data_IF_123541837542
#
_entry.id   IF_123541837542
#
_cell.length_a   1.000
_cell.length_b   1.000
_cell.length_c   1.000
_cell.angle_alpha   90.00
_cell.angle_beta   90.00
_cell.angle_gamma   90.00
#
_symmetry.space_group_name_H-M   'P 1'
#
loop_
_entity.id
_entity.type
_entity.pdbx_description
1 polymer ?
#
# COMPACT_ATOMS: atom_id res chain seq x y z
N UNK A 1 -19.17 -11.83 14.63
CA UNK A 1 -18.09 -12.63 14.35
C UNK A 1 -17.81 -13.08 12.65
N UNK A 2 -18.14 -14.55 12.59
CA UNK A 2 -18.44 -14.87 10.96
C UNK A 2 -19.20 -14.22 9.60
N UNK A 3 -20.43 -13.32 10.53
CA UNK A 3 -20.51 -12.50 9.22
C UNK A 3 -19.91 -11.10 9.08
N UNK A 4 -19.16 -10.88 9.78
CA UNK A 4 -17.93 -9.38 9.53
C UNK A 4 -17.13 -10.03 8.86
N UNK A 5 -16.33 -11.22 8.95
CA UNK A 5 -15.11 -11.72 8.18
C UNK A 5 -15.70 -12.40 7.29
N UNK A 6 -17.29 -12.61 6.71
CA UNK A 6 -17.86 -13.20 5.39
C UNK A 6 -18.04 -11.34 4.36
N UNK A 7 -18.69 -10.48 5.54
CA UNK A 7 -18.61 -9.41 4.72
C UNK A 7 -17.47 -9.01 4.12
N UNK A 8 -16.43 -8.78 4.66
CA UNK A 8 -15.02 -8.44 4.61
C UNK A 8 -14.57 -9.09 3.19
N UNK A 9 -14.90 -10.36 3.30
CA UNK A 9 -14.46 -11.41 1.85
C UNK A 9 -15.14 -10.71 0.98
N UNK A 10 -16.48 -10.72 1.05
CA UNK A 10 -17.29 -10.23 -0.45
C UNK A 10 -17.14 -8.84 -0.69
N UNK A 11 -16.47 -8.09 -0.29
CA UNK A 11 -16.15 -6.75 0.01
C UNK A 11 -15.03 -7.03 -0.92
N UNK A 12 -14.06 -7.65 -0.65
CA UNK A 12 -12.64 -7.40 -0.86
C UNK A 12 -12.49 -8.45 -2.52
N UNK A 13 -13.98 -9.63 -2.59
CA UNK A 13 -13.89 -9.95 -4.36
C UNK A 13 -14.48 -9.33 -5.27
N UNK A 14 -15.64 -8.40 -4.59
CA UNK A 14 -15.88 -7.46 -5.01
C UNK A 14 -14.75 -6.11 -5.55
N UNK A 15 -13.70 -5.93 -4.48
CA UNK A 15 -12.82 -4.93 -4.92
C UNK A 15 -11.51 -5.66 -5.96
N UNK A 16 -11.52 -6.81 -5.90
CA UNK A 16 -10.79 -7.59 -6.82
C UNK A 16 -11.25 -7.35 -8.09
N UNK A 17 -12.54 -7.52 -8.17
CA UNK A 17 -12.92 -7.60 -9.81
C UNK A 17 -12.85 -6.11 -10.33
N UNK A 18 -13.41 -5.17 -9.43
CA UNK A 18 -13.32 -3.32 -9.89
C UNK A 18 -12.00 -3.09 -10.43
N UNK A 19 -11.09 -3.69 -9.41
CA UNK A 19 -9.64 -3.49 -10.19
C UNK A 19 -9.03 -4.31 -10.99
N UNK A 20 -9.52 -5.21 -11.77
CA UNK A 20 -8.86 -6.23 -12.68
C UNK A 20 -8.42 -5.70 -13.78
N UNK A 21 -9.23 -4.57 -14.53
CA UNK A 21 -8.96 -3.54 -15.38
C UNK A 21 -8.09 -3.03 -15.43
N UNK A 22 -6.62 -3.47 -13.82
CA UNK A 22 -5.96 -2.35 -14.14
C UNK A 22 -4.68 -3.61 -14.19
N UNK A 23 -5.10 -4.49 -14.21
CA UNK A 23 -4.06 -5.50 -15.03
C UNK A 23 -3.38 -5.11 -16.32
N UNK A 24 -4.21 -4.03 -16.93
CA UNK A 24 -3.38 -3.16 -18.01
C UNK A 24 -3.11 -2.06 -17.42
N UNK A 25 -2.01 -1.95 -16.93
CA UNK A 25 -1.48 -0.39 -16.42
C UNK A 25 -1.72 0.45 -16.86
N UNK A 26 -2.01 0.48 -18.33
CA UNK A 26 -2.25 1.81 -18.94
C UNK A 26 -3.67 2.20 -18.77
N UNK A 27 -4.96 1.81 -18.52
CA UNK A 27 -5.78 1.65 -17.89
C UNK A 27 -5.60 2.72 -16.54
N UNK A 28 -5.36 1.63 -15.28
CA UNK A 28 -4.27 2.77 -14.43
C UNK A 28 -3.93 3.87 -14.59
N UNK A 29 -2.84 4.67 -15.72
CA UNK A 29 -2.67 5.63 -15.56
C UNK A 29 -3.68 6.46 -16.81
N UNK A 30 -4.77 6.44 -17.09
CA UNK A 30 -5.95 6.70 -17.78
C UNK A 30 -6.68 7.11 -16.73
N UNK A 31 -6.68 6.70 -15.44
CA UNK A 31 -7.51 6.64 -14.48
C UNK A 31 -6.50 7.63 -13.37
N UNK A 32 -5.59 8.35 -13.81
CA UNK A 32 -4.64 8.67 -13.17
C UNK A 32 -4.01 8.27 -11.74
N UNK A 33 -3.80 6.97 -11.90
CA UNK A 33 -2.79 6.32 -11.27
C UNK A 33 -1.27 6.39 -11.60
N UNK A 34 -0.35 7.38 -11.28
CA UNK A 34 0.91 7.57 -12.05
C UNK A 34 2.13 6.93 -10.61
N UNK A 35 3.02 6.20 -11.98
CA UNK A 35 4.14 5.12 -11.07
C UNK A 35 5.07 6.33 -10.87
N UNK A 36 5.61 5.52 -9.45
CA UNK A 36 6.72 6.17 -8.49
C UNK A 36 7.91 5.87 -9.36
N UNK A 37 7.50 4.86 -10.20
CA UNK A 37 9.06 4.30 -10.99
C UNK A 37 10.01 3.29 -10.54
N UNK A 38 10.57 3.61 -8.62
CA UNK A 38 10.67 3.12 -7.50
C UNK A 38 10.10 1.52 -7.38
N UNK A 39 10.97 0.56 -7.30
CA UNK A 39 10.16 -0.64 -6.70
C UNK A 39 10.78 -0.84 -5.58
N UNK A 40 9.70 -0.30 -4.38
CA UNK A 40 10.45 -0.50 -2.92
C UNK A 40 10.51 -2.06 -2.38
N UNK A 41 11.67 -2.07 -1.59
CA UNK A 41 11.78 -3.55 -0.87
C UNK A 41 12.52 -3.12 0.51
N UNK A 42 12.50 -4.35 1.21
CA UNK A 42 12.79 -4.11 2.73
C UNK A 42 14.10 -5.39 3.01
N UNK A 43 14.78 -5.03 3.52
CA UNK A 43 15.62 -6.05 4.20
C UNK A 43 15.16 -7.13 5.58
N UNK A 44 14.21 -6.37 6.09
CA UNK A 44 13.34 -7.37 7.60
C UNK A 44 13.72 -6.08 8.32
N UNK A 45 14.60 -5.40 9.14
CA UNK A 45 15.48 -5.02 9.92
C UNK A 45 14.39 -3.70 10.66
N UNK A 46 14.77 -4.25 12.05
CA UNK A 46 13.91 -3.84 13.56
C UNK A 46 15.01 -2.76 13.45
N UNK A 47 14.56 -1.09 12.99
CA UNK A 47 15.00 0.02 13.87
C UNK A 47 14.26 0.59 14.93
N UNK A 48 14.61 0.79 16.40
CA UNK A 48 14.32 1.41 17.82
C UNK A 48 13.19 2.62 17.01
N UNK A 49 12.04 2.57 16.81
CA UNK A 49 11.45 4.17 16.89
C UNK A 49 10.86 4.45 15.41
N UNK A 50 11.22 3.03 14.60
CA UNK A 50 10.49 2.76 13.16
C UNK A 50 9.47 2.12 13.15
N UNK A 51 8.63 2.06 11.78
CA UNK A 51 7.89 0.91 11.59
C UNK A 51 8.80 -0.22 11.35
N UNK A 52 7.80 -1.10 11.39
CA UNK A 52 8.80 -2.77 11.16
C UNK A 52 7.98 -3.23 9.56
N UNK A 53 8.98 -3.38 8.73
CA UNK A 53 9.01 -3.90 7.64
C UNK A 53 9.32 -5.07 7.29
N UNK A 54 8.51 -6.17 7.30
CA UNK A 54 8.86 -7.50 7.00
C UNK A 54 9.56 -7.93 5.32
N UNK A 55 10.89 -8.71 5.72
CA UNK A 55 11.29 -8.89 4.53
C UNK A 55 10.40 -8.93 3.14
N UNK A 56 10.76 -8.53 2.13
CA UNK A 56 9.80 -8.39 0.95
C UNK A 56 9.84 -7.37 0.26
N UNK A 57 9.54 -7.13 -0.90
CA UNK A 57 8.69 -6.00 -1.71
C UNK A 57 7.96 -5.16 -1.05
N UNK A 58 7.45 -4.30 -1.67
CA UNK A 58 6.38 -3.51 -1.90
C UNK A 58 5.94 -3.15 -2.99
N UNK A 59 6.92 -3.14 -4.04
CA UNK A 59 6.67 -2.99 -5.41
C UNK A 59 6.92 -1.83 -5.85
N UNK A 60 6.01 -1.69 -7.15
CA UNK A 60 6.03 -0.20 -7.54
C UNK A 60 4.44 0.64 -7.39
N UNK A 61 4.84 1.53 -6.98
CA UNK A 61 3.69 2.25 -6.48
C UNK A 61 2.73 3.06 -7.67
N UNK A 62 1.81 2.79 -8.16
CA UNK A 62 1.10 3.93 -8.89
C UNK A 62 0.06 4.44 -8.28
N UNK A 63 -0.01 5.69 -7.81
CA UNK A 63 -0.58 6.28 -6.98
C UNK A 63 -1.50 7.73 -7.42
N UNK A 64 -2.47 7.87 -7.35
CA UNK A 64 -3.72 8.11 -7.92
C UNK A 64 -3.76 9.97 -6.44
N UNK A 65 -2.60 11.06 -7.07
CA UNK A 65 -2.54 12.00 -6.56
C UNK A 65 -3.70 12.18 -6.05
N UNK A 66 -5.14 12.86 -6.91
CA UNK A 66 -6.12 13.57 -6.58
C UNK A 66 -6.80 13.20 -5.45
N UNK A 67 -6.89 11.58 -5.32
CA UNK A 67 -7.52 11.17 -4.17
C UNK A 67 -7.36 10.75 -2.80
N UNK A 68 -5.99 11.36 -2.74
CA UNK A 68 -5.36 11.54 -1.23
C UNK A 68 -5.95 12.48 -0.88
N UNK A 69 -6.50 12.13 0.27
CA UNK A 69 -7.04 13.27 1.41
C UNK A 69 -8.87 13.28 1.61
N UNK A 70 -9.30 12.72 0.17
CA UNK A 70 -10.23 12.60 0.32
C UNK A 70 -11.45 11.23 1.17
N UNK A 71 -12.41 11.48 1.42
CA UNK A 71 -12.93 10.15 2.59
C UNK A 71 -12.74 8.82 1.75
N UNK A 72 -12.02 8.15 3.17
CA UNK A 72 -11.63 6.76 3.05
C UNK A 72 -12.87 5.94 2.38
N UNK A 73 -12.59 5.09 1.18
CA UNK A 73 -13.67 4.76 0.50
C UNK A 73 -13.00 3.48 0.10
N UNK A 74 -13.44 1.87 0.71
CA UNK A 74 -12.84 0.66 0.45
C UNK A 74 -13.03 0.13 -1.08
N UNK A 75 -13.50 1.24 -1.78
CA UNK A 75 -13.81 0.44 -3.31
C UNK A 75 -12.78 1.41 -4.04
N UNK A 76 -11.99 2.38 -3.63
CA UNK A 76 -11.36 2.95 -4.29
C UNK A 76 -9.85 3.79 -3.30
N UNK A 77 -8.84 2.59 -3.46
CA UNK A 77 -7.66 2.44 -3.17
C UNK A 77 -6.64 3.79 -4.26
N UNK A 78 -6.12 4.82 -3.18
CA UNK A 78 -5.24 5.48 -4.05
C UNK A 78 -3.72 5.27 -4.22
N UNK A 79 -3.69 3.61 -4.19
CA UNK A 79 -2.22 3.54 -4.41
C UNK A 79 -2.44 2.24 -5.48
N UNK A 80 -2.03 1.97 -6.30
CA UNK A 80 -1.89 0.34 -7.05
C UNK A 80 -0.26 -0.28 -6.89
N UNK A 81 -0.55 -1.62 -6.91
CA UNK A 81 0.92 -2.34 -6.44
C UNK A 81 1.05 -3.62 -8.15
N UNK A 82 2.22 -2.83 -8.28
CA UNK A 82 2.41 -3.62 -9.68
C UNK A 82 4.04 -4.24 -8.91
N UNK A 83 3.85 -5.83 -9.11
CA UNK A 83 5.40 -6.05 -9.66
C UNK A 83 5.78 -5.78 -11.19
N UNK A 84 7.30 -5.52 -11.10
CA UNK A 84 8.15 -5.48 -12.07
C UNK A 84 8.45 -7.10 -12.86
N UNK A 85 8.33 -7.32 -13.72
CA UNK A 85 8.35 -8.48 -14.33
C UNK A 85 9.04 -8.43 -15.84
N UNK A 86 9.50 -9.83 -16.70
CA UNK A 86 10.48 -10.00 -17.58
C UNK A 86 9.51 -9.83 -19.25
N UNK A 87 8.18 -9.29 -18.45
CA UNK A 87 6.78 -9.10 -19.34
C UNK A 87 6.25 -7.71 -18.91
N UNK A 88 6.80 -7.06 -18.25
CA UNK A 88 6.44 -5.74 -18.17
C UNK A 88 5.50 -5.78 -16.42
N UNK A 89 4.84 -5.23 -15.76
CA UNK A 89 4.03 -5.12 -14.94
C UNK A 89 3.00 -5.74 -15.00
N UNK A 90 2.90 -6.88 -13.24
CA UNK A 90 2.01 -6.92 -12.93
C UNK A 90 1.37 -6.70 -11.68
N UNK A 91 -0.01 -6.23 -11.87
CA UNK A 91 -1.15 -5.84 -11.09
C UNK A 91 -0.85 -6.58 -9.39
N UNK A 92 -0.34 -6.83 -8.65
CA UNK A 92 0.06 -7.63 -7.36
C UNK A 92 -1.01 -7.22 -6.21
N UNK A 93 -1.46 -5.84 -5.61
CA UNK A 93 -2.28 -5.64 -4.69
C UNK A 93 -2.57 -3.66 -4.90
N UNK A 94 -2.89 -3.27 -3.91
CA UNK A 94 -3.42 -2.06 -3.46
C UNK A 94 -3.15 -1.53 -2.53
N UNK A 95 -2.91 -0.45 -2.24
CA UNK A 95 -3.11 0.40 -0.63
C UNK A 95 -4.00 1.84 -0.64
N UNK A 96 -4.30 1.89 0.84
CA UNK A 96 -5.10 2.58 0.98
C UNK A 96 -3.72 4.06 1.90
N UNK A 97 -3.87 4.87 1.53
CA UNK A 97 -2.95 6.00 2.17
C UNK A 97 -4.16 7.02 2.64
N UNK A 98 -3.74 7.77 3.90
CA UNK A 98 -4.48 8.05 4.76
C UNK A 98 -3.60 9.55 5.82
N UNK A 99 -3.54 10.65 4.86
CA UNK A 99 -3.01 11.91 5.72
C UNK A 99 -3.28 11.77 7.00
N UNK A 100 -2.82 12.18 8.26
CA UNK A 100 -2.39 12.15 9.26
C UNK A 100 -2.98 14.12 9.42
N UNK A 101 -4.33 14.47 9.53
CA UNK A 101 -4.42 15.82 10.00
C UNK A 101 -5.32 16.62 11.12
N UNK A 102 -4.80 17.85 11.32
CA UNK A 102 -6.19 18.05 12.39
C UNK A 102 -7.36 17.28 13.04
N UNK A 103 -8.08 17.04 12.25
CA UNK A 103 -9.39 16.58 12.17
C UNK A 103 -9.15 15.12 12.43
N UNK A 104 -8.31 13.90 12.18
CA UNK A 104 -8.01 13.16 12.24
C UNK A 104 -8.34 12.59 14.12
N UNK A 105 -9.19 11.49 14.65
CA UNK A 105 -9.51 11.90 15.66
C UNK A 105 -9.19 10.04 16.34
N UNK A 106 -8.71 9.36 15.39
CA UNK A 106 -8.63 8.03 15.71
C UNK A 106 -7.73 7.31 14.28
N UNK A 107 -7.31 6.14 14.70
CA UNK A 107 -6.26 5.36 13.97
C UNK A 107 -7.31 4.73 12.65
N UNK A 108 -7.46 4.89 11.19
CA UNK A 108 -8.40 4.57 10.53
C UNK A 108 -8.49 3.30 10.54
N UNK A 109 -9.60 2.36 10.11
CA UNK A 109 -10.11 1.37 9.99
C UNK A 109 -10.50 1.03 8.63
N UNK A 110 -10.57 -0.45 8.03
CA UNK A 110 -10.82 -0.80 6.70
C UNK A 110 -10.89 -2.52 6.74
N UNK A 111 -11.87 -2.85 6.37
CA UNK A 111 -12.16 -4.51 5.99
C UNK A 111 -11.47 -5.01 7.60
N UNK A 112 -11.75 -4.74 8.90
CA UNK A 112 -11.49 -4.79 10.18
C UNK A 112 -10.03 -4.85 10.39
N UNK A 113 -9.63 -4.03 9.77
CA UNK A 113 -7.99 -3.66 9.95
C UNK A 113 -7.32 -2.54 10.15
N UNK A 114 -6.74 -2.12 11.70
CA UNK A 114 -5.79 -0.88 11.84
C UNK A 114 -5.10 -0.39 10.47
N UNK A 115 -5.31 0.53 9.92
CA UNK A 115 -3.94 0.96 9.45
C UNK A 115 -2.49 1.45 9.95
N UNK A 116 -1.63 1.26 9.17
CA UNK A 116 -0.20 1.11 10.07
C UNK A 116 0.25 2.94 10.40
N UNK A 117 0.60 2.65 11.32
CA UNK A 117 1.16 4.28 11.33
C UNK A 117 0.76 5.03 12.81
N UNK A 118 0.97 5.91 12.70
CA UNK A 118 1.22 7.35 11.77
C UNK A 118 2.90 6.85 11.82
N UNK A 119 3.46 7.19 10.36
CA UNK A 119 4.84 7.20 10.57
C UNK A 119 5.06 8.52 9.74
N UNK A 120 5.84 8.94 9.33
CA UNK A 120 6.39 9.85 8.21
C UNK A 120 6.62 9.63 6.89
N UNK A 121 7.11 10.52 5.82
CA UNK A 121 6.68 9.89 4.65
C UNK A 121 7.79 9.20 4.20
N UNK A 122 7.89 8.53 3.14
CA UNK A 122 8.89 7.45 2.62
C UNK A 122 9.28 8.37 1.63
N UNK A 123 10.49 8.84 2.29
CA UNK A 123 11.75 9.87 1.19
C UNK A 123 12.07 8.88 0.46
N UNK A 124 12.66 9.42 -0.65
CA UNK A 124 12.21 10.54 -1.37
C UNK A 124 11.48 10.63 -2.40
N UNK A 125 10.14 9.19 -2.36
CA UNK A 125 8.87 9.34 -2.51
C UNK A 125 7.96 10.20 -2.35
N UNK A 126 7.77 10.20 -1.19
CA UNK A 126 7.11 10.69 -0.03
C UNK A 126 7.87 11.56 0.89
N UNK A 127 7.36 13.05 0.60
CA UNK A 127 8.18 13.87 1.39
C UNK A 127 7.89 14.05 3.11
N UNK A 128 9.01 14.19 3.93
CA UNK A 128 9.00 13.40 5.13
C UNK A 128 7.43 14.11 6.34
N UNK A 129 7.49 15.07 5.90
CA UNK A 129 6.54 16.05 6.23
C UNK A 129 4.98 15.57 6.15
N UNK A 130 4.60 14.62 5.33
CA UNK A 130 3.45 14.08 4.81
C UNK A 130 3.47 12.56 5.58
N UNK A 131 3.21 13.16 7.18
CA UNK A 131 2.83 11.70 7.81
C UNK A 131 1.71 11.43 7.30
N UNK A 132 1.57 9.57 7.70
CA UNK A 132 0.47 9.42 6.81
C UNK A 132 0.07 8.07 7.79
N UNK A 133 -0.70 7.35 7.38
CA UNK A 133 -1.20 5.77 7.95
C UNK A 133 -1.44 5.07 6.43
N UNK A 134 -1.15 3.95 6.75
CA UNK A 134 -1.17 2.97 5.70
C UNK A 134 -1.81 2.10 5.34
N UNK A 135 -2.45 1.11 4.58
CA UNK A 135 -2.57 0.02 4.53
C UNK A 135 -2.69 -0.83 3.50
N UNK A 136 -1.83 -1.65 3.39
CA UNK A 136 -1.41 -2.55 2.04
C UNK A 136 -2.67 -3.79 1.87
N UNK A 137 -3.14 -4.56 1.14
CA UNK A 137 -3.86 -5.62 0.67
C UNK A 137 -3.39 -6.31 -0.67
N UNK A 138 -2.80 -7.46 -0.62
CA UNK A 138 -1.88 -8.23 -1.79
C UNK A 138 -3.80 -8.53 -2.23
N UNK A 139 -4.37 -8.53 -3.32
CA UNK A 139 -5.37 -9.06 -3.57
C UNK A 139 -5.26 -9.24 -4.80
N UNK A 140 -4.09 -9.67 -5.56
CA UNK A 140 -3.83 -10.65 -7.04
C UNK A 140 -2.47 -11.65 -6.76
N UNK A 141 -1.61 -11.25 -5.59
CA UNK A 141 -1.06 -12.34 -5.40
C UNK A 141 -0.76 -12.68 -4.03
N UNK A 142 -1.30 -14.02 -3.70
CA UNK A 142 -1.33 -14.84 -1.82
C UNK A 142 0.08 -13.81 -1.04
N UNK A 143 0.29 -13.40 0.33
CA UNK A 143 0.75 -13.09 1.19
C UNK A 143 1.03 -14.16 2.12
N UNK A 144 2.44 -14.96 2.07
CA UNK A 144 2.48 -15.67 3.25
C UNK A 144 2.33 -15.45 4.60
N UNK A 145 3.06 -14.29 4.73
CA UNK A 145 2.79 -13.24 5.84
C UNK A 145 1.32 -13.09 6.48
N UNK A 146 0.21 -12.55 5.58
CA UNK A 146 -0.87 -12.06 5.40
C UNK A 146 -1.21 -10.95 4.65
N UNK A 147 -2.50 -11.19 4.07
CA UNK A 147 -2.97 -10.21 2.81
C UNK A 147 -2.27 -8.44 3.56
N UNK A 148 -2.58 -8.28 4.39
CA UNK A 148 -3.15 -6.82 5.02
C UNK A 148 -1.28 -6.51 5.15
N UNK A 149 -0.14 -7.11 5.57
CA UNK A 149 1.22 -7.15 5.59
C UNK A 149 1.38 -6.21 4.92
N UNK A 150 2.74 -5.52 5.12
CA UNK A 150 3.32 -4.03 4.13
C UNK A 150 4.32 -4.60 3.20
N UNK A 151 5.09 -5.81 3.52
CA UNK A 151 5.46 -6.60 2.13
C UNK A 151 5.43 -8.02 2.04
N UNK A 152 5.05 -8.51 0.98
CA UNK A 152 5.08 -9.19 0.33
C UNK A 152 6.61 -10.00 0.23
N UNK A 153 7.01 -11.22 0.59
CA UNK A 153 8.08 -11.73 0.23
C UNK A 153 8.39 -12.38 -1.04
N UNK A 154 7.00 -12.78 -1.89
CA UNK A 154 6.80 -13.26 -3.04
C UNK A 154 6.61 -12.33 -4.27
N UNK A 155 7.02 -11.11 -3.70
CA UNK A 155 7.16 -9.72 -4.48
C UNK A 155 8.18 -9.73 -4.68
N UNK A 156 9.06 -9.16 -6.11
CA UNK A 156 11.07 -9.01 -6.07
C UNK A 156 10.66 -7.86 -7.17
N UNK A 157 12.18 -7.38 -6.90
CA UNK A 157 12.17 -6.32 -7.56
C UNK A 157 13.24 -6.40 -8.28
N UNK A 158 13.85 -7.77 -8.57
CA UNK A 158 15.14 -7.82 -9.45
C UNK A 158 15.25 -7.71 -10.71
N UNK A 159 14.00 -7.09 -11.30
CA UNK A 159 13.24 -6.85 -12.52
C UNK A 159 13.13 -5.46 -12.83
N UNK A 160 13.00 -4.78 -11.47
CA UNK A 160 12.86 -3.35 -11.89
C UNK A 160 13.94 -2.61 -12.16
N UNK A 161 13.95 -1.16 -12.92
CA UNK A 161 15.24 -0.43 -14.07
C UNK A 161 15.21 0.32 -12.60
N UNK A 162 14.33 0.56 -11.43
CA UNK A 162 15.13 1.55 -10.38
C UNK A 162 14.73 0.56 -8.73
N UNK A 163 15.15 -0.31 -8.48
CA UNK A 163 15.22 -1.42 -7.03
C UNK A 163 15.45 -0.37 -6.48
N UNK A 164 14.47 -0.03 -5.12
CA UNK A 164 15.04 0.46 -3.91
C UNK A 164 14.58 -0.13 -2.75
N UNK A 165 16.20 -0.40 -2.04
CA UNK A 165 16.33 -1.01 -1.15
C UNK A 165 15.78 0.04 0.43
N UNK A 166 14.94 0.18 0.96
CA UNK A 166 14.24 1.19 2.24
C UNK A 166 15.06 1.16 2.89
N UNK A 167 14.90 2.21 4.00
CA UNK A 167 14.88 2.07 5.55
C UNK A 167 13.54 2.12 6.09
N UNK A 168 13.31 1.60 7.43
CA UNK A 168 12.06 1.98 7.76
C UNK A 168 12.05 2.98 8.30
N UNK A 169 11.04 3.78 8.14
CA UNK A 169 10.02 5.24 8.21
C UNK A 169 10.10 5.41 10.04
N UNK A 170 10.22 6.48 10.28
CA UNK A 170 10.33 6.69 11.65
C UNK A 170 8.40 6.56 12.10
N UNK A 171 8.16 5.99 13.51
CA UNK A 171 6.93 6.55 13.73
C UNK A 171 6.62 7.81 14.33
N UNK A 172 5.34 8.21 13.96
CA UNK A 172 5.31 9.52 14.63
C UNK A 172 3.83 9.08 15.78
N UNK A 173 3.73 10.47 16.31
CA UNK A 173 2.78 10.52 17.28
C UNK A 173 1.58 10.75 16.74
N UNK A 174 0.54 9.75 17.31
CA UNK A 174 -0.95 9.33 16.76
C UNK A 174 -1.63 10.67 17.04
N UNK A 175 -3.11 10.92 16.81
CA UNK A 175 -4.18 11.79 17.65
C UNK A 175 -4.39 11.36 18.76
N UNK A 176 -4.18 12.28 19.95
CA UNK A 176 -4.47 12.03 21.12
C UNK A 176 -5.72 11.77 21.39
#
# INVERSE_FOLDING_TARGET
>A
MARAEDANKADIEALKKSLAKYEDYTAAVRDLYLSTVGCVHYAGEKIAGTMYYPKGAMGIHFVNVPSIGKPLDPMKPNVLIYEPTRKGLKLVGAEWLVPLTPDTKEVPTLFGQKFMGPMEGHYPLIPREFVHYDLHAWLFRDNPNGMFTPTNPKVTCNKADFPMLEKPTKMMPGPM
#
